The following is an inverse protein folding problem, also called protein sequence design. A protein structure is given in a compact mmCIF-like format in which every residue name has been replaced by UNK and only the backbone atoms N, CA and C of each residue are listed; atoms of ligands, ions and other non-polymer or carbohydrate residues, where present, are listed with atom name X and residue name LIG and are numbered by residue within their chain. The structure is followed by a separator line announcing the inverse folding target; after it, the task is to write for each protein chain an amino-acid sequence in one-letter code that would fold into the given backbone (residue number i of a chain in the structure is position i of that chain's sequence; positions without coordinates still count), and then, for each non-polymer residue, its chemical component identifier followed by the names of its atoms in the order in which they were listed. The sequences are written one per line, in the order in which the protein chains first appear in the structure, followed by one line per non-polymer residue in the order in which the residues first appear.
data_IF_582076169062
#
_entry.id   IF_582076169062
#
_cell.length_a   1.000
_cell.length_b   1.000
_cell.length_c   1.000
_cell.angle_alpha   90.00
_cell.angle_beta   90.00
_cell.angle_gamma   90.00
#
_symmetry.space_group_name_H-M   'P 1'
#
loop_
_entity.id
_entity.type
_entity.pdbx_description
1 polymer ?
#
# COMPACT_ATOMS: atom_id res chain seq x y z
N UNK A 1 -24.96 -10.94 8.61
CA UNK A 1 -24.55 -10.79 7.13
C UNK A 1 -23.18 -10.02 7.65
N UNK A 2 -22.34 -11.05 6.68
CA UNK A 2 -21.38 -10.15 6.42
C UNK A 2 -21.19 -8.68 6.10
N UNK A 3 -20.18 -7.93 6.42
CA UNK A 3 -20.19 -6.58 5.92
C UNK A 3 -19.51 -6.57 4.26
N UNK A 4 -19.99 -5.85 3.29
CA UNK A 4 -19.03 -5.55 2.10
C UNK A 4 -18.32 -4.59 2.81
N UNK A 5 -16.95 -4.66 2.53
CA UNK A 5 -16.13 -3.56 2.29
C UNK A 5 -15.63 -3.51 0.92
N UNK A 6 -15.94 -2.40 0.46
CA UNK A 6 -15.87 -1.70 -1.12
C UNK A 6 -14.26 -1.00 -1.46
N UNK A 7 -13.69 -1.21 -2.42
CA UNK A 7 -12.48 -0.58 -2.32
C UNK A 7 -12.61 1.08 -2.29
N UNK A 8 -13.43 1.63 -2.58
CA UNK A 8 -13.56 3.29 -2.36
C UNK A 8 -13.41 3.14 -0.58
N UNK A 9 -13.95 2.86 -0.10
CA UNK A 9 -13.69 2.34 1.34
C UNK A 9 -12.43 2.10 2.02
N UNK A 10 -11.50 1.42 1.25
CA UNK A 10 -10.21 0.78 1.65
C UNK A 10 -9.30 2.06 1.21
N UNK A 11 -9.46 2.47 0.11
CA UNK A 11 -8.93 3.77 -0.83
C UNK A 11 -9.10 4.99 0.78
N UNK A 12 -10.00 5.09 0.99
CA UNK A 12 -10.20 6.14 1.99
C UNK A 12 -10.11 5.95 3.41
N UNK A 13 -10.19 4.91 3.70
CA UNK A 13 -9.37 4.53 5.01
C UNK A 13 -8.05 4.57 5.25
N UNK A 14 -7.26 4.15 4.01
CA UNK A 14 -5.82 4.53 3.56
C UNK A 14 -5.64 6.13 3.73
N UNK A 15 -6.14 6.67 3.36
CA UNK A 15 -6.23 8.46 2.74
C UNK A 15 -6.41 8.84 4.70
N UNK A 16 -7.00 9.00 5.19
CA UNK A 16 -7.76 9.11 6.40
C UNK A 16 -6.14 8.37 7.31
N UNK A 17 -6.08 7.22 7.56
CA UNK A 17 -4.50 7.18 8.04
C UNK A 17 -3.32 8.05 8.12
N UNK A 18 -2.84 8.23 6.80
CA UNK A 18 -2.36 9.02 6.15
C UNK A 18 -1.93 10.66 6.86
N UNK A 19 -3.89 11.54 6.38
CA UNK A 19 -4.25 12.87 6.47
C UNK A 19 -3.82 12.38 8.49
N UNK A 20 -4.20 11.35 9.26
CA UNK A 20 -4.09 11.32 10.93
C UNK A 20 -2.43 10.99 11.16
N UNK A 21 -1.49 10.82 10.52
CA UNK A 21 -0.36 10.51 10.90
C UNK A 21 0.25 12.26 10.57
N UNK A 22 -0.12 12.81 9.70
CA UNK A 22 0.02 14.40 9.20
C UNK A 22 0.00 15.47 9.77
N UNK A 23 -1.03 14.72 10.93
CA UNK A 23 -1.69 15.86 11.97
C UNK A 23 -0.64 15.77 13.13
N UNK A 24 -0.40 17.14 13.83
CA UNK A 24 0.54 17.97 14.40
C UNK A 24 -0.02 17.37 15.82
N UNK A 25 -1.09 17.34 15.66
CA UNK A 25 -1.88 17.06 17.13
C UNK A 25 -2.10 15.22 17.56
N UNK A 26 -1.55 14.52 16.72
CA UNK A 26 -1.22 12.94 16.75
C UNK A 26 0.24 12.64 16.39
N UNK A 27 0.34 11.75 17.44
CA UNK A 27 1.97 11.01 17.32
C UNK A 27 1.75 9.65 17.52
N UNK A 28 2.26 8.97 16.14
CA UNK A 28 2.27 7.65 15.78
C UNK A 28 3.87 6.82 15.76
N UNK A 29 3.64 5.66 16.42
CA UNK A 29 4.67 5.23 16.58
C UNK A 29 4.56 3.22 16.02
N UNK A 30 5.58 3.02 15.41
CA UNK A 30 5.87 2.09 14.70
C UNK A 30 6.60 1.16 16.17
N UNK A 31 6.28 0.23 16.28
CA UNK A 31 7.07 -0.51 18.16
C UNK A 31 7.52 -2.02 17.06
N UNK A 32 8.47 -2.45 18.04
CA UNK A 32 8.57 -3.92 18.36
C UNK A 32 8.50 -4.36 19.28
N UNK A 33 8.56 -5.55 19.82
CA UNK A 33 7.75 -6.05 20.92
C UNK A 33 8.24 -8.03 20.93
N UNK A 34 8.22 -8.69 22.01
CA UNK A 34 8.53 -9.63 22.53
C UNK A 34 7.29 -10.30 21.99
N UNK A 35 7.16 -11.67 21.90
CA UNK A 35 6.02 -12.58 21.82
C UNK A 35 5.20 -12.63 22.38
N UNK A 36 3.90 -12.97 22.53
CA UNK A 36 2.97 -12.73 23.39
C UNK A 36 2.99 -13.11 25.01
N UNK A 37 2.72 -12.32 25.92
CA UNK A 37 2.78 -12.57 26.97
C UNK A 37 1.80 -13.84 28.21
N UNK A 38 1.32 -14.35 27.06
CA UNK A 38 0.53 -15.36 27.79
C UNK A 38 1.37 -16.86 27.33
N UNK A 39 1.88 -16.87 26.61
CA UNK A 39 3.06 -17.65 27.15
C UNK A 39 4.38 -18.21 28.13
N UNK A 40 4.40 -19.04 28.82
CA UNK A 40 5.19 -18.94 29.57
C UNK A 40 6.86 -18.33 29.54
N UNK A 41 7.07 -17.17 30.80
CA UNK A 41 7.98 -16.62 31.03
C UNK A 41 7.85 -15.51 29.28
N UNK A 42 7.00 -14.68 29.36
CA UNK A 42 6.95 -13.58 28.57
C UNK A 42 7.46 -14.08 27.02
N UNK A 43 6.87 -15.22 26.68
CA UNK A 43 7.41 -16.10 25.49
C UNK A 43 8.57 -16.24 25.51
N UNK A 44 8.90 -16.89 26.63
CA UNK A 44 10.13 -18.12 26.85
C UNK A 44 9.39 -19.32 26.94
N UNK A 45 9.66 -20.08 25.86
CA UNK A 45 9.93 -21.17 25.91
C UNK A 45 10.95 -21.81 25.62
N UNK A 46 11.41 -22.70 26.03
CA UNK A 46 12.72 -23.56 26.00
C UNK A 46 13.52 -23.14 24.75
N UNK A 47 12.68 -22.91 23.81
CA UNK A 47 13.95 -23.04 22.28
C UNK A 47 13.71 -21.53 21.55
N UNK A 48 13.06 -20.14 22.87
CA UNK A 48 12.62 -18.94 21.82
C UNK A 48 13.86 -18.43 21.32
N UNK A 49 15.12 -18.50 21.56
CA UNK A 49 16.41 -18.12 20.95
C UNK A 49 16.58 -19.10 19.47
N UNK A 50 16.32 -19.93 19.44
CA UNK A 50 15.64 -21.04 18.34
C UNK A 50 14.11 -20.97 16.87
N UNK A 51 13.65 -20.34 17.47
CA UNK A 51 12.52 -20.74 16.81
C UNK A 51 11.04 -19.42 17.49
N UNK A 52 11.43 -18.17 17.12
CA UNK A 52 10.54 -17.57 18.04
C UNK A 52 9.15 -17.59 17.40
N UNK A 53 8.47 -17.37 18.23
CA UNK A 53 6.69 -17.41 17.80
C UNK A 53 6.49 -16.06 16.22
N UNK A 54 5.49 -16.60 15.59
CA UNK A 54 5.39 -15.36 15.05
C UNK A 54 3.73 -14.58 15.49
N UNK A 55 4.56 -13.46 15.11
CA UNK A 55 3.32 -12.52 15.19
C UNK A 55 2.15 -12.75 15.10
N UNK A 56 1.04 -12.42 16.10
CA UNK A 56 -0.45 -13.03 16.35
C UNK A 56 -0.90 -11.72 15.76
N UNK A 57 -1.35 -11.60 14.49
CA UNK A 57 -2.59 -10.63 13.99
C UNK A 57 -4.27 -10.60 14.45
N UNK A 58 -4.39 -10.54 16.35
CA UNK A 58 -5.60 -10.08 16.31
C UNK A 58 -5.86 -9.50 17.36
N UNK A 59 -7.12 -9.10 18.54
CA UNK A 59 -7.31 -8.30 19.30
C UNK A 59 -7.32 -9.23 20.64
N UNK A 60 -7.50 -10.74 20.48
CA UNK A 60 -7.54 -11.05 21.75
C UNK A 60 -6.69 -10.77 22.68
N UNK A 61 -5.28 -10.46 22.20
CA UNK A 61 -4.23 -10.21 23.27
C UNK A 61 -3.67 -8.39 23.54
N UNK A 62 -4.69 -7.80 22.47
CA UNK A 62 -4.23 -6.11 22.05
C UNK A 62 -4.16 -5.59 23.93
N UNK A 63 -4.68 -6.11 25.03
CA UNK A 63 -4.16 -5.75 26.24
C UNK A 63 -2.57 -6.08 26.84
N UNK A 64 -2.29 -6.68 26.34
CA UNK A 64 -0.51 -7.52 26.69
C UNK A 64 0.15 -6.64 25.70
N UNK A 65 -0.36 -6.21 24.67
CA UNK A 65 0.88 -5.50 23.86
C UNK A 65 1.81 -4.56 24.29
N UNK A 66 0.92 -3.54 25.25
CA UNK A 66 1.49 -2.70 26.23
C UNK A 66 2.78 -3.31 26.88
N UNK A 67 2.49 -4.29 27.43
CA UNK A 67 3.78 -5.11 28.35
C UNK A 67 4.77 -5.94 27.44
N UNK A 68 4.53 -6.12 26.30
CA UNK A 68 5.53 -6.51 25.51
C UNK A 68 6.18 -5.72 24.22
N UNK A 69 5.50 -4.28 24.19
CA UNK A 69 6.24 -3.32 23.40
C UNK A 69 7.43 -3.10 24.15
N UNK A 70 8.38 -3.22 23.31
CA UNK A 70 9.87 -2.92 23.62
C UNK A 70 10.65 -1.33 23.44
N UNK A 71 10.60 -0.93 21.84
CA UNK A 71 10.87 0.17 21.52
C UNK A 71 9.77 0.43 19.87
N UNK A 72 9.66 1.74 20.18
CA UNK A 72 9.10 2.68 19.34
C UNK A 72 9.40 3.69 18.75
N UNK A 73 9.76 3.58 17.16
CA UNK A 73 10.00 4.56 16.68
C UNK A 73 8.77 5.18 15.69
N UNK A 74 8.89 6.96 15.93
CA UNK A 74 8.23 8.00 15.58
C UNK A 74 7.68 7.55 13.83
N UNK A 75 6.52 7.56 13.58
CA UNK A 75 6.32 7.37 12.38
C UNK A 75 5.91 8.79 11.85
N UNK A 76 6.31 9.58 10.64
CA UNK A 76 6.02 10.79 10.48
C UNK A 76 5.95 11.09 8.62
N UNK A 77 5.36 12.25 8.32
CA UNK A 77 5.07 12.46 6.90
C UNK A 77 5.96 11.84 5.73
N UNK A 78 7.33 11.87 6.15
CA UNK A 78 8.25 11.54 5.37
C UNK A 78 8.74 9.72 6.14
N UNK A 79 7.81 9.40 6.34
CA UNK A 79 8.07 7.93 6.80
C UNK A 79 6.43 7.01 6.52
N UNK A 80 5.67 7.40 5.64
CA UNK A 80 4.48 7.12 5.17
C UNK A 80 4.17 7.09 3.89
N UNK A 81 3.72 6.18 3.61
CA UNK A 81 3.19 6.33 1.72
C UNK A 81 2.17 5.66 1.59
N UNK A 82 1.00 5.95 1.01
CA UNK A 82 0.41 5.29 -0.14
C UNK A 82 0.77 4.21 -0.57
N UNK A 83 0.66 3.33 -1.42
CA UNK A 83 1.34 1.99 -1.72
C UNK A 83 0.29 1.58 -3.03
N UNK A 84 0.97 0.91 -4.05
CA UNK A 84 -0.25 -0.25 -4.60
C UNK A 84 0.85 -1.05 -5.24
N UNK A 85 0.32 -2.41 -5.62
CA UNK A 85 1.10 -3.25 -6.44
C UNK A 85 2.15 -3.59 -7.36
N UNK A 86 3.13 -3.67 -7.13
CA UNK A 86 4.21 -3.09 -8.07
C UNK A 86 4.24 -4.06 -9.71
N UNK A 87 3.83 -3.72 -10.48
CA UNK A 87 4.02 -4.38 -11.74
C UNK A 87 4.86 -3.61 -12.96
N UNK A 88 6.22 -4.21 -12.69
CA UNK A 88 7.20 -3.98 -13.70
C UNK A 88 7.06 -4.25 -15.02
N UNK A 89 7.05 -3.64 -16.13
CA UNK A 89 7.38 -3.71 -17.24
C UNK A 89 8.43 -4.65 -17.89
N UNK A 90 7.35 -5.83 -18.92
CA UNK A 90 8.40 -6.73 -19.08
C UNK A 90 8.25 -6.98 -20.84
N UNK A 91 9.35 -7.07 -21.27
CA UNK A 91 8.98 -7.23 -22.89
C UNK A 91 7.77 -8.16 -23.45
N UNK A 92 7.53 -8.23 -24.28
CA UNK A 92 6.54 -9.68 -24.49
C UNK A 92 5.25 -9.86 -23.70
N UNK A 93 5.19 -9.35 -22.67
CA UNK A 93 4.07 -9.31 -21.75
C UNK A 93 2.77 -8.76 -22.44
N UNK A 94 1.64 -9.61 -21.69
CA UNK A 94 0.36 -8.93 -22.57
C UNK A 94 -0.29 -8.04 -21.00
N UNK A 95 -0.49 -6.79 -21.03
CA UNK A 95 -0.95 -5.95 -19.98
C UNK A 95 -2.70 -5.90 -20.41
N UNK A 96 -3.21 -5.78 -19.38
CA UNK A 96 -4.67 -4.69 -19.20
C UNK A 96 -4.78 -3.93 -19.26
N UNK A 97 -6.21 -3.27 -20.37
CA UNK A 97 -6.09 -2.02 -20.84
C UNK A 97 -6.96 -1.54 -19.61
N UNK A 98 -7.15 -0.36 -19.35
CA UNK A 98 -7.73 0.77 -17.97
C UNK A 98 -9.19 0.57 -19.22
N UNK A 99 -10.34 -0.51 -17.95
CA UNK A 99 -11.61 -0.46 -18.19
C UNK A 99 -12.58 0.28 -16.81
N UNK A 100 -13.32 0.65 -17.23
CA UNK A 100 -14.08 0.95 -15.86
C UNK A 100 -15.42 0.01 -15.77
N UNK A 101 -15.61 -0.78 -16.72
CA UNK A 101 -16.89 -1.98 -16.86
C UNK A 101 -16.14 -3.14 -15.97
N UNK A 102 -15.10 -3.76 -15.73
CA UNK A 102 -14.76 -4.97 -14.95
C UNK A 102 -15.48 -5.10 -14.03
N UNK A 103 -15.98 -6.31 -14.35
CA UNK A 103 -17.35 -6.85 -13.33
C UNK A 103 -17.29 -8.52 -13.56
N UNK A 104 -17.95 -8.57 -12.37
CA UNK A 104 -18.53 -10.53 -12.65
C UNK A 104 -18.91 -11.09 -14.16
N UNK A 105 -20.02 -10.06 -14.68
CA UNK A 105 -20.54 -10.55 -15.81
C UNK A 105 -19.57 -9.72 -17.16
N UNK A 106 -18.18 -8.78 -17.17
CA UNK A 106 -17.98 -8.56 -17.87
C UNK A 106 -16.17 -8.52 -17.46
N UNK A 107 -15.58 -9.80 -16.74
CA UNK A 107 -14.36 -10.10 -16.64
C UNK A 107 -12.71 -9.38 -17.73
N UNK A 108 -11.98 -9.52 -17.36
CA UNK A 108 -10.93 -8.93 -17.79
C UNK A 108 -10.72 -10.05 -18.20
N UNK A 109 -10.40 -10.27 -19.78
CA UNK A 109 -10.00 -11.17 -21.57
C UNK A 109 -8.66 -11.90 -20.71
N UNK A 110 -8.10 -11.24 -19.99
CA UNK A 110 -5.99 -11.62 -19.93
C UNK A 110 -6.43 -12.64 -18.30
N UNK A 111 -6.86 -12.30 -17.13
CA UNK A 111 -6.61 -12.31 -16.56
C UNK A 111 -7.91 -12.88 -15.81
N UNK A 112 -9.17 -12.79 -16.32
CA UNK A 112 -10.46 -13.11 -15.69
C UNK A 112 -10.55 -12.29 -14.45
N UNK A 113 -10.06 -11.36 -14.22
CA UNK A 113 -10.27 -10.53 -13.07
C UNK A 113 -11.58 -9.34 -13.34
N UNK A 114 -12.44 -9.90 -12.15
CA UNK A 114 -13.62 -9.18 -12.45
C UNK A 114 -13.61 -7.78 -11.39
N UNK A 115 -12.54 -7.49 -10.99
CA UNK A 115 -12.44 -5.72 -10.47
C UNK A 115 -11.07 -4.93 -11.17
N UNK A 116 -11.17 -3.68 -11.54
CA UNK A 116 -10.02 -2.88 -12.16
C UNK A 116 -8.49 -2.78 -11.62
N UNK A 117 -8.75 -3.14 -9.88
CA UNK A 117 -7.67 -3.25 -9.18
C UNK A 117 -6.75 -4.06 -8.96
N UNK A 118 -7.54 -5.63 -9.71
CA UNK A 118 -6.86 -7.09 -9.76
C UNK A 118 -5.87 -7.14 -10.97
N UNK A 119 -6.41 -6.32 -12.18
CA UNK A 119 -6.27 -6.09 -13.28
C UNK A 119 -4.85 -5.52 -13.45
N UNK A 120 -3.69 -5.99 -14.62
CA UNK A 120 -2.62 -4.93 -14.78
C UNK A 120 -2.64 -4.27 -15.64
N UNK A 121 -3.12 -3.16 -15.64
CA UNK A 121 -3.48 -2.19 -16.38
C UNK A 121 -2.80 -0.66 -16.58
N UNK A 122 -1.69 -0.93 -15.36
CA UNK A 122 -0.59 -0.11 -15.38
C UNK A 122 0.88 -0.72 -15.33
N UNK A 123 1.35 0.16 -15.15
CA UNK A 123 3.03 -0.59 -15.17
C UNK A 123 4.26 0.59 -14.44
N UNK A 124 5.39 -0.18 -13.80
CA UNK A 124 6.61 0.96 -13.93
C UNK A 124 7.59 0.09 -14.92
N UNK A 125 8.44 1.45 -15.53
CA UNK A 125 9.31 1.03 -16.45
C UNK A 125 10.62 1.25 -15.16
N UNK A 126 12.38 0.54 -16.54
CA UNK A 126 12.99 0.67 -15.79
C UNK A 126 13.72 2.19 -14.99
N UNK A 127 13.10 2.90 -15.40
CA UNK A 127 13.71 4.43 -14.75
C UNK A 127 12.22 4.76 -13.59
N UNK A 128 12.12 3.28 -13.33
CA UNK A 128 10.87 4.20 -12.12
C UNK A 128 9.74 5.01 -12.55
N UNK A 129 9.73 5.33 -13.65
CA UNK A 129 7.79 6.12 -14.15
C UNK A 129 6.86 5.35 -14.72
N UNK A 130 5.50 5.77 -13.95
CA UNK A 130 4.51 4.65 -13.90
C UNK A 130 3.82 5.62 -15.07
N UNK A 131 3.17 4.26 -15.81
CA UNK A 131 2.43 4.42 -16.84
C UNK A 131 1.08 3.39 -16.47
N UNK A 132 -0.13 4.25 -17.22
CA UNK A 132 -1.22 3.42 -17.58
C UNK A 132 -1.72 2.90 -18.86
N UNK A 133 -2.17 1.92 -19.20
CA UNK A 133 -2.40 0.86 -20.20
C UNK A 133 -4.10 1.45 -20.98
N UNK A 134 -4.24 2.40 -22.08
CA UNK A 134 -5.08 3.07 -22.43
C UNK A 134 -5.97 2.31 -23.44
N UNK A 135 -4.83 1.59 -24.34
CA UNK A 135 -4.67 0.67 -24.89
C UNK A 135 -4.03 -0.14 -25.29
N UNK A 136 -4.56 -1.80 -25.33
CA UNK A 136 -3.45 -2.70 -25.48
C UNK A 136 -3.52 -3.42 -27.12
N UNK A 137 -3.76 -2.69 -27.95
CA UNK A 137 -4.28 -2.92 -29.05
C UNK A 137 -5.51 -4.32 -29.44
N UNK A 138 -6.25 -3.97 -28.58
CA UNK A 138 -7.24 -4.77 -28.82
C UNK A 138 -8.34 -4.89 -29.87
N UNK A 139 -8.63 -5.77 -30.61
CA UNK A 139 -9.66 -5.77 -31.68
C UNK A 139 -10.74 -6.86 -31.49
N UNK A 140 -11.64 -6.71 -32.71
CA UNK A 140 -12.86 -7.30 -32.64
C UNK A 140 -12.12 -8.91 -32.67
N UNK A 141 -11.07 -9.26 -33.18
CA UNK A 141 -10.56 -10.24 -33.58
C UNK A 141 -9.55 -10.94 -32.39
N UNK A 142 -9.02 -10.48 -31.99
CA UNK A 142 -8.13 -9.89 -30.81
C UNK A 142 -8.14 -9.21 -29.43
N UNK A 143 -9.47 -9.86 -28.79
CA UNK A 143 -9.90 -9.16 -27.34
C UNK A 143 -8.85 -9.09 -25.94
N UNK A 144 -8.03 -10.05 -26.05
CA UNK A 144 -7.14 -10.39 -25.08
C UNK A 144 -6.04 -8.85 -25.51
N UNK A 145 -5.44 -8.39 -26.79
CA UNK A 145 -4.56 -7.30 -27.51
C UNK A 145 -3.35 -8.33 -27.47
N UNK A 146 -2.16 -7.26 -27.84
CA UNK A 146 -1.22 -7.71 -28.21
C UNK A 146 0.29 -7.99 -26.47
N UNK A 147 0.92 -8.45 -27.48
CA UNK A 147 2.11 -8.63 -26.42
C UNK A 147 3.01 -7.28 -26.83
N UNK A 148 3.23 -6.23 -25.17
CA UNK A 148 4.14 -4.94 -25.68
C UNK A 148 4.83 -5.49 -25.81
N UNK A 149 6.22 -4.69 -26.72
CA UNK A 149 6.99 -4.88 -27.06
C UNK A 149 7.89 -3.66 -26.93
N UNK A 150 7.52 -2.31 -26.82
CA UNK A 150 8.57 -1.62 -26.42
C UNK A 150 7.88 -0.79 -24.92
N UNK A 151 9.28 -0.59 -24.74
CA UNK A 151 9.16 -0.16 -22.97
C UNK A 151 8.85 1.62 -23.02
N UNK A 152 7.94 2.62 -22.40
CA UNK A 152 7.19 3.61 -22.35
C UNK A 152 8.71 4.18 -21.57
N UNK A 153 8.81 5.57 -22.04
CA UNK A 153 9.97 6.15 -21.33
C UNK A 153 9.52 7.36 -21.23
N UNK A 154 8.82 8.09 -21.95
CA UNK A 154 8.10 9.11 -22.47
C UNK A 154 7.66 10.04 -21.42
N UNK A 155 7.26 11.38 -21.42
CA UNK A 155 6.72 11.82 -19.95
C UNK A 155 5.50 12.77 -20.44
N UNK A 156 5.03 12.74 -21.94
CA UNK A 156 3.92 13.26 -22.69
C UNK A 156 2.71 13.12 -21.92
N UNK A 157 2.30 14.60 -21.78
CA UNK A 157 0.63 14.14 -20.71
C UNK A 157 -0.63 13.77 -21.28
N UNK A 158 -0.32 13.80 -22.67
CA UNK A 158 -1.14 12.90 -23.84
C UNK A 158 -0.47 11.59 -23.36
N UNK A 159 -1.93 10.36 -24.15
CA UNK A 159 -1.72 9.26 -24.15
C UNK A 159 -0.52 9.25 -25.62
N UNK A 160 0.42 8.28 -25.62
CA UNK A 160 1.78 8.01 -26.27
C UNK A 160 1.90 6.83 -26.81
N UNK A 161 2.17 5.89 -27.72
CA UNK A 161 2.66 4.83 -28.22
C UNK A 161 3.97 4.83 -28.20
N UNK A 162 4.59 3.34 -27.33
CA UNK A 162 5.87 3.64 -26.80
C UNK A 162 6.42 2.94 -28.18
N UNK A 163 7.80 3.71 -28.90
CA UNK A 163 8.75 2.61 -29.65
C UNK A 163 7.84 2.55 -31.01
N UNK A 164 8.24 1.83 -32.22
CA UNK A 164 7.81 1.81 -33.37
C UNK A 164 7.61 -0.12 -34.14
N UNK A 165 7.40 -0.71 -32.89
CA UNK A 165 7.33 -1.89 -33.07
C UNK A 165 5.64 -1.97 -33.31
N UNK A 166 4.42 -1.34 -33.60
CA UNK A 166 3.57 -1.54 -33.95
C UNK A 166 2.65 -2.53 -32.67
N UNK A 167 2.90 -2.53 -31.91
CA UNK A 167 2.19 -3.58 -30.64
C UNK A 167 0.91 -2.92 -30.57
N UNK A 168 0.50 -1.63 -31.06
CA UNK A 168 -1.02 -1.24 -30.52
C UNK A 168 -0.93 -0.39 -29.56
N UNK A 169 0.03 -0.79 -28.47
CA UNK A 169 -0.15 -0.52 -27.09
C UNK A 169 -0.24 1.57 -27.05
N UNK A 170 -0.82 1.90 -26.08
CA UNK A 170 -0.95 3.23 -26.14
C UNK A 170 -0.88 3.70 -24.73
N UNK A 171 -0.31 4.28 -23.98
CA UNK A 171 0.46 4.10 -22.64
C UNK A 171 0.14 5.92 -22.18
N UNK A 172 -0.45 6.23 -21.01
CA UNK A 172 -0.50 7.05 -20.33
C UNK A 172 0.38 7.61 -19.06
N UNK A 173 1.30 8.36 -19.17
CA UNK A 173 2.37 8.80 -17.89
C UNK A 173 1.78 9.26 -16.99
N UNK A 174 2.23 9.34 -15.84
CA UNK A 174 1.27 9.67 -14.30
C UNK A 174 2.44 9.89 -13.50
N UNK A 175 3.31 9.27 -13.68
CA UNK A 175 4.77 9.80 -12.09
C UNK A 175 5.86 8.97 -11.82
N UNK A 176 6.55 10.04 -11.86
CA UNK A 176 7.87 9.15 -11.43
C UNK A 176 8.25 8.80 -10.22
N UNK A 177 8.21 7.82 -9.84
CA UNK A 177 8.81 7.39 -8.06
C UNK A 177 9.77 8.26 -7.99
N UNK A 178 9.62 8.96 -6.80
CA UNK A 178 10.61 9.94 -6.14
C UNK A 178 11.90 9.34 -5.46
N UNK A 179 12.84 9.68 -5.82
CA UNK A 179 14.45 8.84 -5.40
C UNK A 179 14.87 8.74 -3.91
N UNK A 180 14.06 9.61 -2.96
CA UNK A 180 14.24 9.43 -1.52
C UNK A 180 12.65 8.14 -1.12
N UNK A 181 12.52 8.16 -1.69
CA UNK A 181 10.78 7.33 -1.55
C UNK A 181 11.44 5.83 -1.99
N UNK A 182 12.09 5.53 -2.87
CA UNK A 182 13.16 4.58 -3.12
C UNK A 182 14.14 4.21 -2.38
N UNK A 183 14.76 5.20 -2.12
CA UNK A 183 15.70 4.39 -0.94
C UNK A 183 15.29 3.88 0.46
N UNK A 184 14.02 4.51 0.59
CA UNK A 184 13.26 3.97 1.80
C UNK A 184 12.32 3.35 2.05
N UNK A 185 11.62 2.81 0.37
CA UNK A 185 10.23 1.76 0.91
C UNK A 185 10.86 0.77 -0.60
N UNK A 186 11.52 0.72 -1.56
CA UNK A 186 11.94 -0.19 -2.24
C UNK A 186 11.47 -1.51 -1.85
N UNK A 187 10.40 -2.04 -2.43
CA UNK A 187 10.07 -3.38 -2.61
C UNK A 187 9.56 -4.07 -3.83
N UNK A 188 9.97 -5.60 -3.84
CA UNK A 188 9.62 -6.15 -5.09
C UNK A 188 8.07 -6.30 -5.50
N UNK A 189 6.92 -6.26 -4.69
CA UNK A 189 5.62 -5.99 -3.81
C UNK A 189 5.18 -5.01 -4.43
N UNK A 190 5.35 -3.90 -4.37
CA UNK A 190 4.82 -2.62 -3.72
C UNK A 190 4.95 -1.38 -4.51
N UNK A 191 4.54 -0.55 -4.91
CA UNK A 191 5.73 0.87 -5.70
C UNK A 191 4.95 1.81 -4.66
N UNK A 192 5.28 2.93 -4.23
CA UNK A 192 5.11 4.10 -3.53
C UNK A 192 4.37 5.51 -4.53
N UNK A 193 3.12 5.69 -4.19
CA UNK A 193 2.69 7.16 -4.56
C UNK A 193 2.93 8.31 -4.32
N UNK A 194 3.02 8.96 -4.95
CA UNK A 194 3.67 10.82 -4.40
C UNK A 194 2.64 11.09 -3.36
N UNK A 195 2.94 11.89 -2.02
CA UNK A 195 2.55 12.04 -1.12
C UNK A 195 1.43 13.01 -1.12
N UNK A 196 1.38 14.14 -1.92
CA UNK A 196 1.17 15.17 -1.98
C UNK A 196 0.38 15.76 -3.30
N UNK A 197 -0.38 14.62 -3.94
CA UNK A 197 -0.51 14.64 -5.09
C UNK A 197 -1.81 16.27 -5.67
N UNK A 198 -2.48 15.98 -4.29
CA UNK A 198 -3.29 17.30 -4.61
C UNK A 198 -3.04 18.59 -4.34
N UNK A 199 -1.86 18.45 -2.99
CA UNK A 199 -1.34 19.91 -3.07
C UNK A 199 0.15 20.09 -3.64
N UNK A 200 0.60 19.23 -4.32
CA UNK A 200 1.83 19.54 -4.82
C UNK A 200 2.57 20.66 -5.99
N UNK A 201 3.03 21.65 -5.35
CA UNK A 201 3.89 22.29 -6.30
C UNK A 201 4.72 22.39 -7.45
N UNK A 202 4.68 20.90 -7.38
CA UNK A 202 5.98 20.60 -8.74
C UNK A 202 5.30 20.57 -9.87
N UNK A 203 5.84 21.54 -10.81
CA UNK A 203 5.12 21.51 -12.12
C UNK A 203 4.45 20.51 -13.05
N UNK A 204 5.07 19.13 -12.99
CA UNK A 204 5.00 18.11 -13.44
C UNK A 204 3.88 17.20 -13.06
N UNK A 205 3.86 17.21 -12.02
CA UNK A 205 2.67 16.69 -11.28
C UNK A 205 0.91 17.44 -11.38
N UNK A 206 1.64 18.39 -11.20
CA UNK A 206 0.51 19.71 -11.79
C UNK A 206 -0.20 19.63 -13.05
N UNK A 207 1.00 19.81 -14.27
CA UNK A 207 0.44 19.20 -15.76
C UNK A 207 -0.22 18.11 -15.76
N UNK A 208 0.02 16.61 -14.85
CA UNK A 208 -0.70 15.54 -15.24
C UNK A 208 -1.77 15.68 -14.94
N UNK A 209 -1.79 16.52 -13.95
CA UNK A 209 -3.66 16.60 -12.91
C UNK A 209 -3.88 17.30 -13.86
N UNK A 210 -3.94 18.56 -14.56
CA UNK A 210 -4.71 19.30 -14.51
C UNK A 210 -4.90 19.03 -16.25
N UNK A 211 -4.26 18.17 -16.76
CA UNK A 211 -4.52 17.48 -18.44
C UNK A 211 -5.33 16.89 -17.91
N UNK A 212 -5.54 16.01 -17.40
CA UNK A 212 -6.74 15.27 -16.75
C UNK A 212 -8.07 15.92 -16.58
N UNK A 213 -8.52 17.41 -16.17
CA UNK A 213 -9.12 17.97 -15.71
C UNK A 213 -9.47 19.22 -16.19
N UNK A 214 -9.04 19.41 -17.40
CA UNK A 214 -8.88 20.36 -18.65
C UNK A 214 -10.53 20.20 -18.95
N UNK A 215 -10.91 21.82 -18.99
CA UNK A 215 -12.20 21.19 -19.92
C UNK A 215 -12.23 21.20 -21.45
N UNK A 216 -11.21 20.90 -21.78
CA UNK A 216 -11.11 19.67 -23.52
C UNK A 216 -10.89 18.29 -23.10
N UNK A 217 -10.40 18.39 -22.14
CA UNK A 217 -9.99 16.14 -21.65
C UNK A 217 -10.91 16.02 -20.97
N UNK A 218 -11.89 16.46 -20.37
CA UNK A 218 -12.57 16.32 -19.00
C UNK A 218 -13.43 15.02 -19.64
N UNK A 219 -13.23 14.25 -19.44
CA UNK A 219 -13.57 12.79 -19.30
C UNK A 219 -13.88 12.05 -20.42
N UNK A 220 -12.82 12.32 -21.17
CA UNK A 220 -12.48 12.34 -22.99
C UNK A 220 -12.69 10.34 -22.98
N UNK A 221 -13.48 9.85 -23.58
CA UNK A 221 -13.32 8.92 -24.32
C UNK A 221 -11.66 8.73 -24.98
N UNK A 222 -10.88 7.83 -25.11
CA UNK A 222 -10.05 7.63 -25.64
C UNK A 222 -9.97 6.25 -25.98
N UNK A 223 -10.51 5.27 -25.95
CA UNK A 223 -10.96 3.82 -26.27
C UNK A 223 -11.95 3.58 -26.80
N UNK A 224 -12.55 2.61 -27.44
CA UNK A 224 -13.72 1.84 -27.75
C UNK A 224 -13.66 0.63 -27.33
N UNK A 225 -14.00 -0.70 -26.82
CA UNK A 225 -13.59 -1.84 -26.68
C UNK A 225 -14.72 -2.93 -27.54
N UNK A 226 -14.05 -3.97 -28.43
CA UNK A 226 -15.03 -4.36 -29.27
C UNK A 226 -15.35 -5.56 -27.93
N UNK A 227 -16.15 -6.08 -27.49
CA UNK A 227 -16.68 -7.27 -26.55
C UNK A 227 -17.07 -8.27 -27.43
N UNK A 228 -17.74 -8.10 -28.30
CA UNK A 228 -18.36 -8.82 -29.51
C UNK A 228 -18.33 -8.08 -30.88
N UNK A 229 -18.14 -8.59 -31.80
CA UNK A 229 -18.04 -8.22 -33.15
C UNK A 229 -19.50 -8.16 -33.73
N UNK A 230 -20.68 -8.97 -33.41
CA UNK A 230 -21.77 -9.18 -33.95
C UNK A 230 -21.49 -9.47 -35.73
N UNK A 231 -22.85 -9.49 -36.83
CA UNK A 231 -22.86 -9.56 -37.82
C UNK A 231 -23.79 -9.13 -38.78
N UNK A 232 -24.14 -9.25 -40.08
CA UNK A 232 -24.72 -8.41 -41.07
C UNK A 232 -24.38 -7.16 -40.85
N UNK A 233 -23.90 -6.11 -40.48
CA UNK A 233 -22.96 -4.94 -40.73
C UNK A 233 -22.36 -4.58 -41.96
N UNK A 234 -22.90 -3.28 -42.67
CA UNK A 234 -22.37 -2.88 -43.84
C UNK A 234 -20.96 -2.54 -43.79
N UNK A 235 -20.17 -3.69 -45.07
CA UNK A 235 -18.60 -3.12 -45.19
C UNK A 235 -18.22 -2.16 -45.44
N UNK A 236 -17.40 -1.96 -45.00
CA UNK A 236 -16.38 -0.06 -45.66
C UNK A 236 -15.61 -0.26 -43.94
N UNK A 237 -14.49 0.73 -44.31
CA UNK A 237 -13.35 0.82 -42.90
C UNK A 237 -13.47 2.43 -42.95
N UNK A 238 -13.57 2.53 -41.80
CA UNK A 238 -13.45 3.96 -41.10
C UNK A 238 -14.49 4.49 -40.95
N UNK A 239 -15.85 4.00 -41.13
CA UNK A 239 -17.29 4.52 -40.83
C UNK A 239 -17.27 5.01 -39.72
N UNK A 240 -17.41 6.18 -39.79
CA UNK A 240 -17.78 7.46 -38.11
C UNK A 240 -19.33 6.94 -37.93
N UNK A 241 -19.38 7.10 -36.40
CA UNK A 241 -20.36 6.50 -35.92
C UNK A 241 -20.23 7.48 -34.50
N UNK A 242 -21.81 7.39 -34.17
CA UNK A 242 -21.52 8.42 -32.76
C UNK A 242 -21.94 8.56 -31.63
N UNK A 243 -20.67 8.88 -30.58
CA UNK A 243 -21.26 8.03 -29.22
C UNK A 243 -22.54 8.61 -28.89
N UNK A 244 -23.64 7.86 -27.93
CA UNK A 244 -24.54 8.74 -27.61
C UNK A 244 -23.94 8.10 -25.89
N UNK A 245 -24.90 9.17 -25.15
CA UNK A 245 -24.57 9.51 -23.76
C UNK A 245 -25.18 10.81 -22.84
N UNK A 246 -24.14 10.85 -21.48
CA UNK A 246 -25.02 12.16 -20.92
C UNK A 246 -23.65 13.43 -21.24
N UNK A 247 -22.56 12.74 -22.23
CA UNK A 247 -21.35 13.79 -23.08
C UNK A 247 -21.76 14.13 -24.30
N UNK A 248 -21.02 14.97 -24.57
CA UNK A 248 -21.38 15.58 -25.93
C UNK A 248 -20.22 15.23 -27.26
N UNK A 249 -20.20 14.99 -28.58
CA UNK A 249 -19.36 15.27 -29.23
C UNK A 249 -18.26 14.22 -29.15
N UNK A 250 -18.33 12.70 -28.66
CA UNK A 250 -17.45 11.64 -29.40
C UNK A 250 -18.20 10.98 -30.26
N UNK A 251 -16.90 10.45 -31.02
CA UNK A 251 -17.39 9.83 -32.42
C UNK A 251 -16.17 8.73 -32.74
N UNK A 252 -16.28 7.68 -33.56
CA UNK A 252 -15.72 6.33 -33.42
C UNK A 252 -15.71 5.98 -34.78
N UNK A 253 -14.63 6.16 -35.29
CA UNK A 253 -14.36 5.34 -36.59
C UNK A 253 -14.56 3.89 -36.75
N UNK A 254 -15.11 3.53 -37.52
CA UNK A 254 -15.90 1.50 -37.20
C UNK A 254 -14.97 0.90 -38.41
N UNK A 255 -14.33 -0.38 -38.42
CA UNK A 255 -13.75 -1.20 -39.50
C UNK A 255 -15.08 -2.05 -39.47
N UNK A 256 -15.72 -2.40 -40.69
CA UNK A 256 -16.94 -3.65 -41.46
C UNK A 256 -15.62 -4.57 -41.99
N UNK A 257 -15.71 -5.82 -41.77
CA UNK A 257 -15.09 -6.60 -42.71
C UNK A 257 -16.22 -7.54 -42.93
N UNK A 258 -16.51 -8.51 -43.66
CA UNK A 258 -17.53 -9.75 -43.93
C UNK A 258 -18.47 -9.34 -43.08
N UNK A 259 -19.26 -8.12 -42.60
CA UNK A 259 -20.01 -8.28 -41.62
C UNK A 259 -20.31 -7.85 -40.24
N UNK A 260 -18.75 -8.11 -39.88
CA UNK A 260 -18.42 -7.90 -38.73
C UNK A 260 -17.44 -6.59 -38.47
N UNK A 261 -17.94 -6.19 -37.33
CA UNK A 261 -16.68 -5.48 -36.39
C UNK A 261 -15.55 -5.89 -36.21
N UNK A 262 -14.24 -5.01 -36.86
CA UNK A 262 -12.89 -5.86 -36.31
C UNK A 262 -12.36 -5.15 -35.79
N UNK A 263 -12.42 -3.32 -35.73
CA UNK A 263 -11.52 -2.54 -35.38
C UNK A 263 -12.22 -1.38 -35.12
N UNK A 264 -11.67 -0.79 -33.70
CA UNK A 264 -12.34 0.75 -33.49
C UNK A 264 -11.54 1.97 -33.64
N UNK A 265 -11.40 2.85 -33.48
CA UNK A 265 -10.44 4.54 -33.75
C UNK A 265 -11.52 5.56 -33.43
N UNK A 266 -10.66 5.77 -31.78
CA UNK A 266 -11.72 7.04 -31.38
C UNK A 266 -11.06 8.48 -32.54
N UNK A 267 -12.10 9.27 -33.36
CA UNK A 267 -11.87 9.96 -33.78
C UNK A 267 -12.16 11.64 -33.23
N UNK A 268 -13.00 11.51 -32.51
CA UNK A 268 -13.03 12.45 -31.57
C UNK A 268 -13.85 11.74 -30.16
N UNK A 269 -13.09 12.29 -29.01
CA UNK A 269 -13.17 11.85 -27.46
C UNK A 269 -14.28 12.52 -27.22
N UNK A 270 -14.72 13.55 -27.29
CA UNK A 270 -15.82 14.13 -26.59
C UNK A 270 -15.68 15.05 -25.57
N UNK A 271 -16.68 15.08 -24.65
CA UNK A 271 -16.40 15.92 -23.10
C UNK A 271 -17.67 15.38 -22.75
N UNK A 272 -17.34 15.17 -21.09
CA UNK A 272 -18.25 15.19 -19.82
C UNK A 272 -19.18 13.85 -19.91
N UNK A 273 -18.61 12.73 -20.73
CA UNK A 273 -19.83 11.06 -20.32
C UNK A 273 -19.26 10.30 -19.38
N UNK A 274 -20.22 10.46 -18.48
CA UNK A 274 -20.19 9.42 -17.36
C UNK A 274 -21.07 7.87 -17.75
N UNK A 275 -21.21 7.74 -18.84
CA UNK A 275 -21.60 6.50 -19.60
C UNK A 275 -22.12 7.04 -20.85
N UNK A 276 -21.60 5.95 -21.74
CA UNK A 276 -21.61 6.35 -23.54
C UNK A 276 -22.29 4.92 -24.02
N UNK A 277 -22.84 5.16 -25.19
CA UNK A 277 -23.31 3.78 -26.15
C UNK A 277 -22.72 4.12 -27.74
N UNK A 278 -22.31 3.23 -28.48
CA UNK A 278 -22.36 3.36 -30.16
C UNK A 278 -23.29 3.03 -30.56
N UNK A 279 -23.55 4.40 -31.29
CA UNK A 279 -24.54 4.49 -32.25
C UNK A 279 -24.44 3.76 -33.78
N UNK A 280 -25.07 2.41 -33.71
CA UNK A 280 -24.49 1.62 -34.94
C UNK A 280 -25.37 1.46 -35.48
N UNK A 281 -26.87 2.31 -35.68
CA UNK A 281 -27.70 2.56 -36.53
C UNK A 281 -27.89 3.01 -38.02
N UNK A 282 -26.64 3.61 -38.24
CA UNK A 282 -25.73 4.05 -39.76
C UNK A 282 -25.18 2.88 -40.58
N UNK A 283 -24.93 2.39 -39.83
CA UNK A 283 -24.13 0.86 -40.67
C UNK A 283 -24.38 -0.55 -40.28
N UNK A 284 -26.41 -0.45 -39.64
CA UNK A 284 -26.38 -1.99 -39.49
C UNK A 284 -27.49 -2.03 -40.39
N UNK A 285 -27.40 -3.25 -41.34
CA UNK A 285 -28.00 -3.69 -42.35
C UNK A 285 -29.61 -3.94 -42.01
N UNK A 286 -30.07 -3.45 -40.84
CA UNK A 286 -31.72 -4.73 -40.45
C UNK A 286 -31.90 -5.41 -40.07
N UNK A 287 -31.01 -7.15 -40.38
CA UNK A 287 -31.26 -8.48 -40.89
C UNK A 287 -30.65 -9.16 -39.42
N UNK A 288 -29.77 -8.49 -38.32
CA UNK A 288 -28.86 -9.07 -37.66
C UNK A 288 -29.52 -9.74 -36.01
N UNK A 289 -29.66 -10.78 -36.06
CA UNK A 289 -29.91 -11.13 -34.06
C UNK A 289 -28.37 -11.40 -33.28
N UNK A 290 -27.33 -11.24 -34.05
CA UNK A 290 -26.61 -11.18 -33.22
C UNK A 290 -25.97 -9.68 -33.88
N UNK A 291 -26.32 -8.98 -32.67
CA UNK A 291 -25.68 -7.45 -32.22
C UNK A 291 -24.27 -7.49 -31.82
N UNK A 292 -23.28 -6.11 -32.58
CA UNK A 292 -22.26 -5.68 -31.61
C UNK A 292 -22.53 -5.79 -30.22
N UNK A 293 -21.20 -5.48 -29.49
CA UNK A 293 -20.99 -4.84 -28.02
C UNK A 293 -20.02 -4.00 -28.21
N UNK A 294 -20.34 -3.16 -27.99
CA UNK A 294 -19.16 -1.76 -28.42
C UNK A 294 -19.34 -1.25 -26.78
N UNK A 295 -18.27 -1.03 -26.48
CA UNK A 295 -18.24 -0.11 -25.08
C UNK A 295 -17.05 0.88 -24.93
N UNK A 296 -17.43 1.86 -25.11
CA UNK A 296 -16.56 3.46 -24.75
C UNK A 296 -16.13 3.25 -23.65
N UNK A 297 -15.19 3.37 -23.26
CA UNK A 297 -14.38 3.22 -22.10
C UNK A 297 -14.29 5.07 -21.45
N UNK A 298 -14.76 4.69 -20.18
CA UNK A 298 -14.78 6.19 -19.44
C UNK A 298 -13.89 5.98 -18.45
N UNK A 299 -13.06 7.54 -18.67
CA UNK A 299 -11.95 7.60 -18.19
C UNK A 299 -12.73 7.87 -16.52
N UNK A 300 -11.72 7.82 -15.26
CA UNK A 300 -12.24 7.99 -14.50
C UNK A 300 -12.59 9.83 -14.41
N UNK A 301 -13.22 10.16 -13.07
CA UNK A 301 -13.65 11.42 -12.98
C UNK A 301 -12.98 12.48 -13.11
N UNK A 302 -12.78 13.46 -13.66
CA UNK A 302 -11.97 14.67 -14.35
C UNK A 302 -10.53 14.25 -14.94
N UNK A 303 -11.18 13.09 -15.47
CA UNK A 303 -9.75 12.46 -16.63
C UNK A 303 -8.81 11.46 -16.15
N UNK A 304 -7.69 10.46 -16.71
CA UNK A 304 -6.98 10.40 -15.95
C UNK A 304 -5.58 11.04 -15.52
N UNK A 305 -5.24 10.70 -14.42
CA UNK A 305 -3.90 10.87 -13.96
C UNK A 305 -4.73 12.39 -12.55
N UNK A 306 -6.00 12.55 -12.52
CA UNK A 306 -6.38 13.37 -11.89
C UNK A 306 -6.44 13.13 -10.58
N UNK A 307 -6.49 12.04 -10.25
CA UNK A 307 -6.69 11.32 -8.56
C UNK A 307 -5.77 10.26 -8.70
N UNK A 308 -4.88 9.87 -8.73
CA UNK A 308 -3.74 8.76 -9.21
C UNK A 308 -4.12 7.73 -7.93
N UNK A 309 -4.86 8.13 -6.77
CA UNK A 309 -5.11 7.97 -5.98
C UNK A 309 -6.06 6.52 -5.62
N UNK A 310 -7.17 6.93 -6.46
CA UNK A 310 -8.20 6.24 -6.94
C UNK A 310 -8.18 5.34 -7.88
N UNK A 311 -7.60 6.24 -9.15
CA UNK A 311 -7.42 5.55 -10.05
C UNK A 311 -6.46 4.17 -10.18
N UNK A 312 -5.36 4.52 -9.28
CA UNK A 312 -4.35 3.03 -9.34
C UNK A 312 -4.86 2.44 -7.91
N UNK A 313 -6.02 2.69 -7.38
CA UNK A 313 -6.11 1.51 -6.18
C UNK A 313 -5.48 1.08 -5.16
N UNK A 314 -5.15 2.99 -4.23
CA UNK A 314 -4.50 2.75 -3.30
C UNK A 314 -5.41 2.59 -1.92
N UNK A 315 -5.17 1.51 -1.73
CA UNK A 315 -5.84 1.05 -0.33
C UNK A 315 -5.12 0.58 0.32
N UNK A 316 -3.79 0.72 0.23
CA UNK A 316 -2.24 0.27 1.19
C UNK A 316 -1.71 1.23 1.71
N UNK A 317 -0.99 1.26 2.91
CA UNK A 317 0.13 1.81 3.51
C UNK A 317 1.10 1.08 3.81
N UNK A 318 2.30 1.80 3.27
CA UNK A 318 3.63 1.12 3.52
C UNK A 318 3.83 2.49 4.50
N UNK A 319 4.44 1.72 6.31
CA UNK A 319 5.48 2.43 6.91
C UNK A 319 6.63 2.00 6.95
N UNK A 320 7.61 3.30 7.15
CA UNK A 320 9.31 2.96 7.09
C UNK A 320 9.37 3.60 8.23
N UNK A 321 10.29 2.40 8.79
CA UNK A 321 10.84 2.84 10.64
C UNK A 321 12.29 1.99 10.72
N UNK A 322 13.34 2.59 10.49
CA UNK A 322 14.49 1.97 11.18
C UNK A 322 14.94 2.04 12.35
N UNK A 323 15.07 0.82 12.94
CA UNK A 323 15.85 0.37 14.23
C UNK A 323 16.86 0.25 14.35
N UNK A 324 17.86 1.30 14.91
CA UNK A 324 19.50 0.97 15.22
C UNK A 324 19.72 1.32 16.60
N UNK A 325 20.69 0.97 16.67
CA UNK A 325 21.88 0.62 18.01
C UNK A 325 22.92 1.91 18.19
N UNK A 326 22.66 3.20 17.14
CA UNK A 326 23.50 4.41 17.40
C UNK A 326 23.59 5.19 18.56
N UNK A 327 22.55 4.98 18.99
CA UNK A 327 22.27 5.55 20.59
C UNK A 327 22.33 4.71 21.66
N UNK A 328 22.79 3.27 21.38
CA UNK A 328 22.66 1.79 22.54
C UNK A 328 21.27 1.71 22.95
N UNK A 329 20.06 2.15 22.82
CA UNK A 329 19.17 1.90 22.86
C UNK A 329 18.07 0.98 22.31
N UNK A 330 18.69 0.78 21.36
CA UNK A 330 17.81 -0.51 20.77
C UNK A 330 18.95 -1.54 20.14
N UNK A 331 18.70 -3.12 21.23
CA UNK A 331 19.90 -3.91 20.94
C UNK A 331 19.16 -4.91 19.55
N UNK A 332 20.36 -4.85 18.65
CA UNK A 332 20.26 -5.03 17.46
C UNK A 332 20.44 -6.90 17.50
N UNK A 333 21.26 -7.22 18.43
CA UNK A 333 21.22 -8.92 18.73
C UNK A 333 20.10 -9.24 19.00
N UNK A 334 18.69 -8.88 19.92
CA UNK A 334 17.77 -8.90 20.34
C UNK A 334 16.35 -9.81 19.08
N UNK A 335 15.81 -10.72 19.51
CA UNK A 335 14.48 -10.97 18.36
C UNK A 335 13.59 -10.69 18.76
N UNK A 336 13.06 -10.48 17.66
CA UNK A 336 11.10 -9.61 17.89
C UNK A 336 10.43 -10.88 17.40
N UNK A 337 9.35 -10.69 18.17
CA UNK A 337 7.65 -11.70 17.40
C UNK A 337 6.87 -10.50 17.11
N UNK A 338 6.89 -9.29 17.50
CA UNK A 338 5.94 -8.19 17.18
C UNK A 338 6.14 -7.23 16.82
N UNK A 339 5.12 -6.81 15.77
CA UNK A 339 5.29 -5.37 15.02
C UNK A 339 3.69 -4.80 15.10
N UNK A 340 3.82 -3.61 15.77
CA UNK A 340 2.10 -2.71 14.84
C UNK A 340 2.45 -1.22 15.49
N UNK A 341 1.58 -1.31 15.42
CA UNK A 341 1.74 0.60 15.71
C UNK A 341 0.69 1.42 16.74
N UNK A 342 1.07 1.87 17.41
CA UNK A 342 0.15 2.75 18.46
C UNK A 342 -0.09 4.07 18.33
N UNK A 343 -0.86 4.53 18.29
CA UNK A 343 -1.52 5.99 18.28
C UNK A 343 -1.52 6.90 19.95
N UNK A 344 -0.83 8.17 20.00
CA UNK A 344 -1.13 9.34 21.20
C UNK A 344 -0.51 7.81 22.58
N UNK A 345 0.71 7.36 22.37
CA UNK A 345 1.23 6.77 23.69
C UNK A 345 1.38 7.89 24.63
N UNK A 346 1.18 7.44 25.69
CA UNK A 346 1.76 8.54 27.05
C UNK A 346 2.91 7.79 28.33
N UNK A 347 3.59 9.25 28.49
CA UNK A 347 4.90 8.37 29.44
C UNK A 347 3.88 8.19 30.82
N UNK A 348 4.95 6.97 31.41
CA UNK A 348 4.25 6.32 32.43
C UNK A 348 4.08 7.94 33.32
N UNK A 349 2.92 7.57 33.94
CA UNK A 349 2.23 8.84 35.44
C UNK A 349 2.28 9.84 34.62
N UNK A 350 1.72 10.17 33.24
CA UNK A 350 1.40 11.26 32.63
C UNK A 350 0.03 11.10 31.74
N UNK A 351 -0.73 12.07 31.35
CA UNK A 351 -1.66 11.76 30.53
C UNK A 351 -1.27 12.45 28.99
N UNK A 352 -0.18 13.29 28.94
CA UNK A 352 0.65 14.34 27.87
C UNK A 352 0.82 12.98 27.01
N UNK A 353 0.34 13.46 25.59
CA UNK A 353 0.91 12.74 24.39
C UNK A 353 2.57 13.08 24.61
N UNK A 354 3.32 11.66 24.22
CA UNK A 354 4.19 11.82 24.51
C UNK A 354 5.01 11.76 22.67
N UNK A 355 5.97 12.56 22.54
CA UNK A 355 6.04 13.29 21.09
C UNK A 355 7.96 13.23 20.88
N UNK A 356 8.58 12.67 21.39
CA UNK A 356 9.87 12.37 21.05
C UNK A 356 10.17 11.32 20.07
N UNK A 357 11.10 11.63 19.62
CA UNK A 357 11.41 10.42 18.15
C UNK A 357 11.45 8.63 18.24
N UNK A 358 11.49 8.84 19.34
CA UNK A 358 11.48 6.97 20.02
C UNK A 358 11.39 7.01 21.33
N UNK A 359 10.81 5.70 21.89
CA UNK A 359 10.79 5.11 22.99
C UNK A 359 11.41 3.62 23.40
N UNK A 360 11.30 3.71 24.37
CA UNK A 360 11.61 2.32 25.24
C UNK A 360 10.70 2.07 26.06
N UNK A 361 10.47 0.67 26.49
CA UNK A 361 8.96 0.44 27.42
C UNK A 361 10.11 0.05 28.11
N UNK A 362 11.41 -0.73 28.49
CA UNK A 362 12.47 -1.18 29.43
C UNK A 362 12.45 -0.84 30.59
N UNK A 363 12.85 -1.07 31.45
CA UNK A 363 13.15 -0.35 33.10
C UNK A 363 14.81 -0.52 32.79
N UNK A 364 15.34 0.22 33.72
CA UNK A 364 17.06 0.48 33.50
C UNK A 364 17.63 0.21 35.17
N UNK A 365 18.44 -0.56 34.85
CA UNK A 365 19.37 -0.64 36.39
C UNK A 365 20.63 -0.21 36.03
N UNK A 366 21.67 0.81 36.68
CA UNK A 366 22.84 1.49 36.67
C UNK A 366 23.63 0.29 38.09
N UNK A 367 24.38 0.11 37.56
CA UNK A 367 25.40 -0.68 38.32
C UNK A 367 26.44 -0.19 39.06
N UNK A 368 27.37 0.18 39.62
CA UNK A 368 28.34 0.35 40.34
C UNK A 368 29.38 -0.74 39.91
N UNK A 369 29.34 -1.69 40.06
CA UNK A 369 30.05 -2.78 39.95
C UNK A 369 29.57 -4.28 39.54
N UNK A 370 29.64 -4.91 38.62
CA UNK A 370 28.73 -5.86 38.36
C UNK A 370 29.61 -7.51 38.49
N UNK A 371 29.32 -8.33 38.92
CA UNK A 371 30.17 -9.66 39.18
C UNK A 371 29.73 -10.99 38.03
N UNK A 372 30.04 -10.85 36.38
CA UNK A 372 29.68 -10.90 35.42
C UNK A 372 28.93 -10.23 34.45
N UNK A 373 29.22 -10.36 33.19
CA UNK A 373 28.41 -9.96 32.12
C UNK A 373 27.08 -10.75 32.07
N UNK A 374 26.18 -9.87 32.14
CA UNK A 374 24.53 -9.92 31.81
C UNK A 374 24.69 -10.60 30.32
N UNK A 375 23.91 -11.19 30.10
CA UNK A 375 23.55 -11.86 28.39
C UNK A 375 22.42 -11.36 28.18
N UNK A 376 21.36 -11.11 27.38
CA UNK A 376 20.48 -10.77 26.98
C UNK A 376 19.37 -12.49 26.78
N UNK A 377 18.25 -12.06 27.45
CA UNK A 377 17.49 -13.33 28.10
C UNK A 377 17.73 -13.80 29.37
N UNK A 378 18.58 -13.01 30.13
CA UNK A 378 18.95 -13.76 31.33
C UNK A 378 17.56 -13.50 32.28
N UNK A 379 16.94 -14.79 32.96
CA UNK A 379 16.59 -14.24 34.20
C UNK A 379 17.17 -13.34 35.46
N UNK A 380 16.63 -12.36 35.89
CA UNK A 380 17.65 -11.25 36.83
C UNK A 380 15.88 -11.72 38.18
N UNK A 381 16.55 -11.13 39.23
CA UNK A 381 15.28 -11.19 40.59
C UNK A 381 16.03 -10.47 41.75
N UNK A 382 15.37 -9.99 42.22
CA UNK A 382 15.69 -9.30 43.78
C UNK A 382 14.34 -9.65 44.78
N UNK A 383 15.30 -9.70 45.75
CA UNK A 383 14.35 -10.05 47.08
C UNK A 383 14.02 -8.89 47.47
N UNK A 384 12.75 -8.47 47.61
CA UNK A 384 12.25 -6.87 48.06
C UNK A 384 11.02 -6.86 49.02
N UNK A 385 10.93 -6.48 49.86
CA UNK A 385 10.05 -5.98 51.32
C UNK A 385 9.12 -7.43 51.48
N UNK A 386 7.91 -7.34 50.09
CA UNK A 386 7.15 -8.32 49.65
C UNK A 386 7.00 -9.09 48.91
N UNK A 387 8.33 -9.79 48.73
CA UNK A 387 8.30 -10.95 48.26
C UNK A 387 9.77 -11.15 46.95
N UNK A 388 9.73 -11.86 46.06
CA UNK A 388 10.88 -11.83 45.00
C UNK A 388 10.06 -10.80 43.79
N UNK A 389 11.02 -10.22 42.87
CA UNK A 389 10.47 -9.34 42.20
C UNK A 389 11.47 -10.45 40.76
N UNK A 390 11.00 -10.04 39.32
CA UNK A 390 11.39 -10.96 38.30
C UNK A 390 11.29 -10.21 37.13
N UNK A 391 12.84 -10.37 36.60
CA UNK A 391 12.73 -9.49 35.15
C UNK A 391 13.57 -9.86 34.14
N UNK A 392 13.67 -9.84 33.38
CA UNK A 392 14.46 -10.48 32.20
C UNK A 392 15.54 -9.46 30.94
N UNK A 393 17.00 -9.56 31.03
CA UNK A 393 18.01 -8.70 30.26
C UNK A 393 16.99 -8.64 29.36
N UNK A 394 17.32 -7.14 28.65
CA UNK A 394 16.80 -7.33 27.07
C UNK A 394 18.38 -6.49 26.81
N UNK A 395 19.13 -5.98 27.61
CA UNK A 395 20.40 -4.95 26.75
C UNK A 395 20.94 -5.11 28.06
N UNK A 396 22.69 -5.26 28.17
CA UNK A 396 23.43 -4.66 28.82
C UNK A 396 24.87 -3.95 28.05
N UNK A 397 24.85 -2.74 28.57
CA UNK A 397 25.73 -1.77 28.03
C UNK A 397 27.33 -1.85 28.87
N UNK A 398 28.48 -2.72 28.98
CA UNK A 398 29.16 -3.00 29.84
C UNK A 398 30.30 -2.00 30.03
N UNK A 399 29.94 -0.68 29.15
CA UNK A 399 30.79 0.36 29.63
C UNK A 399 29.69 1.35 30.51
N UNK A 400 28.74 1.47 30.08
CA UNK A 400 28.06 2.56 30.92
C UNK A 400 27.36 1.32 32.47
N UNK A 401 27.88 0.44 32.34
CA UNK A 401 26.73 -0.68 33.03
C UNK A 401 25.83 -0.29 33.46
N UNK A 402 24.83 0.24 32.01
CA UNK A 402 23.25 0.00 32.63
C UNK A 402 22.64 -1.48 31.61
N UNK A 403 21.94 -2.02 32.37
CA UNK A 403 21.22 -2.89 32.42
C UNK A 403 19.65 -2.36 31.54
N UNK A 404 19.24 -2.90 30.64
CA UNK A 404 17.97 -2.56 30.54
C UNK A 404 17.13 -4.08 30.76
N UNK A 405 15.98 -3.85 31.09
CA UNK A 405 15.28 -5.15 32.06
C UNK A 405 13.38 -5.20 31.49
N UNK A 406 13.21 -6.41 31.51
CA UNK A 406 11.58 -6.54 30.75
C UNK A 406 11.35 -6.96 32.60
N UNK A 407 10.51 -6.16 33.36
CA UNK A 407 9.46 -6.72 33.90
C UNK A 407 8.78 -7.96 34.08
N UNK A 408 8.73 -9.04 34.82
CA UNK A 408 8.39 -10.36 34.59
C UNK A 408 6.74 -9.51 35.18
N UNK A 409 5.56 -9.72 34.46
CA UNK A 409 4.52 -9.38 34.69
C UNK A 409 3.32 -10.39 34.88
N UNK A 410 3.77 -11.62 34.50
CA UNK A 410 3.26 -12.82 34.54
C UNK A 410 2.46 -13.23 35.70
N UNK A 411 3.03 -12.77 36.71
CA UNK A 411 2.15 -12.88 38.03
C UNK A 411 1.09 -12.50 39.00
N UNK A 412 0.91 -11.21 37.92
CA UNK A 412 -0.23 -10.11 37.84
C UNK A 412 -1.47 -10.88 37.42
N UNK A 413 -1.74 -11.72 36.39
CA UNK A 413 -2.30 -12.77 35.73
C UNK A 413 -3.07 -13.58 36.46
N UNK A 414 -2.76 -14.28 37.45
CA UNK A 414 -3.01 -15.42 38.39
C UNK A 414 -3.39 -14.59 39.56
N UNK A 415 -3.25 -13.37 40.00
CA UNK A 415 -3.55 -13.00 41.44
C UNK A 415 -4.58 -11.83 41.13
N UNK A 416 -6.10 -11.94 41.91
CA UNK A 416 -6.94 -10.82 41.95
C UNK A 416 -6.09 -9.98 43.29
N UNK A 417 -4.89 -9.84 43.97
CA UNK A 417 -4.77 -8.81 44.94
C UNK A 417 -3.66 -8.39 44.46
N UNK A 418 -3.66 -7.04 44.61
CA UNK A 418 -2.24 -5.76 44.72
C UNK A 418 -0.99 -6.47 45.35
N UNK A 419 0.01 -6.86 44.68
CA UNK A 419 1.38 -6.74 45.22
C UNK A 419 2.09 -6.32 44.27
N UNK A 420 2.30 -4.73 44.05
CA UNK A 420 3.60 -4.21 43.10
C UNK A 420 4.95 -4.44 44.07
N UNK A 421 5.75 -6.33 43.79
CA UNK A 421 6.94 -6.15 43.80
C UNK A 421 7.63 -5.78 42.34
N UNK A 422 7.58 -4.23 42.37
CA UNK A 422 8.91 -3.87 41.17
C UNK A 422 9.93 -4.18 41.72
N UNK A 423 11.21 -4.18 40.52
CA UNK A 423 12.88 -3.66 40.72
C UNK A 423 12.70 -2.54 41.33
N UNK A 424 13.16 -2.11 42.01
CA UNK A 424 13.21 -0.72 42.69
C UNK A 424 15.45 -0.44 42.30
N UNK A 425 15.32 1.00 41.47
CA UNK A 425 16.57 1.26 41.38
C UNK A 425 16.64 2.41 42.37
N UNK A 426 17.18 1.85 43.46
CA UNK A 426 17.76 3.24 44.25
C UNK A 426 19.17 3.18 44.17
N UNK A 427 19.57 4.56 44.34
CA UNK A 427 20.59 4.72 43.86
C UNK A 427 21.67 4.74 44.37
N UNK A 428 21.37 3.99 46.01
CA UNK A 428 22.59 4.25 46.86
C UNK A 428 22.30 2.81 47.59
N UNK A 429 21.91 1.48 46.97
CA UNK A 429 21.97 0.43 47.12
C UNK A 429 22.43 -0.74 46.64
N UNK A 430 23.68 -1.45 46.91
CA UNK A 430 24.65 -2.46 46.38
C UNK A 430 23.49 -3.66 45.91
N UNK A 431 22.67 -3.19 45.11
CA UNK A 431 21.52 -4.34 44.55
C UNK A 431 22.66 -5.89 44.17
N UNK A 432 22.52 -6.62 45.36
CA UNK A 432 22.84 -7.70 44.94
C UNK A 432 21.85 -8.98 43.94
N UNK A 433 22.00 -8.49 42.79
CA UNK A 433 21.34 -9.61 41.35
C UNK A 433 22.03 -10.85 41.46
N UNK A 434 20.78 -11.99 41.68
CA UNK A 434 21.60 -13.09 41.26
C UNK A 434 20.95 -13.92 40.01
N UNK A 435 22.44 -14.03 39.34
CA UNK A 435 22.07 -14.68 38.05
C UNK A 435 21.42 -16.33 37.92
N UNK A 436 20.57 -16.43 37.52
CA UNK A 436 19.97 -17.75 37.33
C UNK A 436 20.39 -17.96 35.90
N UNK A 437 21.57 -19.48 35.95
CA UNK A 437 21.84 -19.67 34.64
C UNK A 437 20.52 -20.86 34.30
#
# INVERSE_FOLDING_TARGET
MSSIVTDQFRILNAKNFVESVENTANSYYVFVGLPNATQVGFGRTSNWNTSVPNPVDNFTYLSHTGDVSLYGKKVSSSTVRRIIRRIDWARGTKYEMYRHDYSLTSPSPISSSSRLYDANYYVMNSQYKVYICIDNGSSGINTTGNASQDEPTFTDLEPSKAGDSGDGYVWKYLFTVDPGDIVKFDSTEYITLPSNWDTSTSSQIQAVRENGDSTINENQIKKVYIDRQGSNYSNGLGQEVNILGDGTGAKVLVDVVNGRITNTTVSAGGKGYTYGMVDLGSINSNSSSDFAKLIPIIPPSRGHGYDIYKELGADKVLVYARFDDSTKDFPTDTKFAQVGIVKNPTSIGSTTVYSGSNYTSTYALKFSTTSGTPAVGDKIQQVVTNGIAYGWVASYDSETKVMKYIQDRSLYFNRSEEHTSELQSHSDLVCRLLLEK
#
